data_IF_910197832696
#
_entry.id   IF_910197832696
#
_cell.length_a   1.000
_cell.length_b   1.000
_cell.length_c   1.000
_cell.angle_alpha   90.00
_cell.angle_beta   90.00
_cell.angle_gamma   90.00
#
_symmetry.space_group_name_H-M   'P 1'
#
loop_
_entity.id
_entity.type
_entity.pdbx_description
1 polymer ?
#
# COMPACT_ATOMS: atom_id res chain seq x y z
N UNK A 1 -3.90 24.17 -18.04
CA UNK A 1 -3.65 24.46 -17.98
C UNK A 1 -2.92 23.53 -17.64
N UNK A 2 -2.65 23.05 -17.57
CA UNK A 2 -2.28 21.94 -17.20
C UNK A 2 -1.77 21.79 -15.87
N UNK A 3 -1.42 21.52 -15.28
CA UNK A 3 -1.35 21.42 -14.53
C UNK A 3 -1.04 20.52 -14.24
N UNK A 4 -0.51 20.04 -13.80
CA UNK A 4 0.26 19.43 -13.96
C UNK A 4 0.78 18.64 -13.51
N UNK A 5 2.31 19.15 -13.79
CA UNK A 5 3.20 18.61 -12.45
C UNK A 5 2.91 18.80 -11.15
N UNK A 6 2.43 19.69 -11.14
CA UNK A 6 1.80 20.66 -9.70
C UNK A 6 0.92 19.47 -8.73
N UNK A 7 0.17 18.62 -9.41
CA UNK A 7 -1.08 17.80 -8.92
C UNK A 7 0.12 16.58 -8.60
N UNK A 8 1.10 16.34 -9.29
CA UNK A 8 1.55 14.96 -8.14
C UNK A 8 2.36 15.23 -7.24
N UNK A 9 2.32 16.36 -6.52
CA UNK A 9 2.89 16.51 -5.35
C UNK A 9 1.72 16.52 -4.65
N UNK A 10 0.03 16.61 -5.29
CA UNK A 10 -0.99 16.60 -4.23
C UNK A 10 -1.85 15.68 -5.05
N UNK A 11 -0.96 14.72 -5.30
CA UNK A 11 -1.74 12.96 -5.37
C UNK A 11 -1.53 12.60 -4.39
N UNK A 12 -2.96 12.21 -3.91
CA UNK A 12 -3.24 11.04 -2.58
C UNK A 12 -3.66 9.60 -3.30
N UNK A 13 -2.60 8.97 -2.68
CA UNK A 13 -2.48 7.22 -2.91
C UNK A 13 -2.83 6.69 -1.81
N UNK A 14 -4.03 6.25 -1.85
CA UNK A 14 -4.80 5.50 -1.08
C UNK A 14 -5.19 3.72 -1.73
N UNK A 15 -5.65 3.44 -0.69
CA UNK A 15 -6.16 1.60 -0.67
C UNK A 15 -6.75 1.47 0.55
N UNK A 16 -7.65 0.84 0.45
CA UNK A 16 -8.38 0.16 1.67
C UNK A 16 -8.66 -1.31 1.46
N UNK A 17 -9.09 -2.26 2.88
CA UNK A 17 -8.89 -3.50 2.62
C UNK A 17 -10.13 -3.68 3.43
N UNK A 18 -10.36 -4.83 2.85
CA UNK A 18 -11.14 -5.29 4.29
C UNK A 18 -10.55 -6.28 5.09
N UNK A 19 -11.14 -7.10 6.31
CA UNK A 19 -9.92 -7.81 7.35
C UNK A 19 -9.25 -8.81 7.20
N UNK A 20 -9.71 -9.24 5.65
CA UNK A 20 -8.59 -10.22 4.91
C UNK A 20 -7.53 -9.31 4.12
N UNK A 21 -8.21 -8.38 4.38
CA UNK A 21 -6.77 -7.99 3.21
C UNK A 21 -7.10 -7.57 1.79
N UNK A 22 -8.36 -8.14 1.42
CA UNK A 22 -8.91 -7.40 -0.27
C UNK A 22 -9.34 -6.29 -0.30
N UNK A 23 -8.83 -5.56 -1.32
CA UNK A 23 -9.22 -4.52 -2.12
C UNK A 23 -10.47 -3.85 -1.75
N UNK A 24 -10.95 -2.39 -1.00
CA UNK A 24 -12.36 -2.22 -1.37
C UNK A 24 -12.34 -1.03 -2.12
N UNK A 25 -11.55 -0.29 -1.60
CA UNK A 25 -11.56 1.17 -2.54
C UNK A 25 -10.07 1.07 -2.97
N UNK A 26 -9.86 2.61 -3.68
CA UNK A 26 -8.69 2.70 -4.35
C UNK A 26 -8.70 4.11 -4.93
N UNK A 27 -8.22 5.17 -4.56
CA UNK A 27 -7.77 6.22 -5.36
C UNK A 27 -7.29 6.15 -6.67
N UNK A 28 -7.99 6.83 -7.37
CA UNK A 28 -7.48 6.92 -8.86
C UNK A 28 -6.45 6.90 -9.30
N UNK A 29 -5.50 7.75 -8.13
CA UNK A 29 -4.30 7.65 -8.40
C UNK A 29 -3.64 6.32 -8.51
N UNK A 30 -3.87 5.67 -7.33
CA UNK A 30 -3.21 4.70 -6.89
C UNK A 30 -3.34 3.37 -7.79
N UNK A 31 -4.34 3.57 -8.20
CA UNK A 31 -4.99 3.13 -10.21
C UNK A 31 -4.04 2.65 -10.96
N UNK A 32 -3.89 3.87 -11.29
CA UNK A 32 -3.06 4.52 -12.34
C UNK A 32 -1.90 4.14 -12.32
N UNK A 33 -0.89 3.75 -10.72
CA UNK A 33 0.24 3.73 -10.61
C UNK A 33 0.32 2.02 -10.39
N UNK A 34 -0.48 1.62 -10.10
CA UNK A 34 -0.53 0.26 -10.11
C UNK A 34 -0.64 -0.56 -11.40
N UNK A 35 -1.26 0.16 -12.72
CA UNK A 35 -1.12 -0.39 -13.99
C UNK A 35 -2.54 -1.41 -13.91
N UNK A 36 -3.42 -1.85 -13.18
CA UNK A 36 -4.02 -2.38 -13.41
C UNK A 36 -5.63 -1.62 -13.34
N UNK A 37 -6.61 -1.88 -13.68
CA UNK A 37 -8.12 -1.19 -13.39
C UNK A 37 -8.59 -1.48 -12.42
N UNK A 38 -9.19 -0.57 -11.85
CA UNK A 38 -10.36 -0.60 -10.75
C UNK A 38 -10.86 -1.86 -10.89
N UNK A 39 -11.54 -2.54 -11.51
CA UNK A 39 -12.37 -3.90 -12.11
C UNK A 39 -11.38 -4.58 -11.68
N UNK A 40 -9.85 -4.74 -12.21
CA UNK A 40 -9.11 -5.89 -12.14
C UNK A 40 -8.39 -5.48 -10.01
N UNK A 41 -8.28 -4.77 -9.68
CA UNK A 41 -8.50 -4.97 -8.35
C UNK A 41 -9.53 -5.23 -7.00
N UNK A 42 -10.44 -4.38 -7.52
CA UNK A 42 -11.43 -4.93 -6.36
C UNK A 42 -11.63 -6.26 -5.88
N UNK A 43 -12.11 -6.36 -4.69
CA UNK A 43 -11.92 -8.03 -4.36
C UNK A 43 -10.20 -8.65 -4.40
N UNK A 44 -9.31 -8.47 -4.51
CA UNK A 44 -8.22 -9.20 -5.08
C UNK A 44 -7.52 -8.73 -3.85
N UNK A 45 -6.75 -10.05 -3.18
CA UNK A 45 -5.70 -9.50 -2.38
C UNK A 45 -5.16 -8.01 -2.33
N UNK A 46 -4.29 -7.54 -1.61
CA UNK A 46 -3.69 -6.83 -1.65
C UNK A 46 -1.97 -7.18 -2.15
N UNK A 47 -1.47 -8.25 -1.81
CA UNK A 47 -0.44 -9.00 -1.76
C UNK A 47 -0.37 -8.94 -3.47
N UNK A 48 -1.40 -8.90 -4.20
CA UNK A 48 -1.71 -9.01 -5.92
C UNK A 48 -0.13 -7.79 -6.44
N UNK A 49 -0.47 -6.95 -5.43
CA UNK A 49 0.69 -5.81 -5.40
C UNK A 49 2.07 -5.69 -5.61
N UNK A 50 2.58 -7.19 -4.71
CA UNK A 50 3.45 -7.23 -3.65
C UNK A 50 4.49 -8.00 -4.97
N UNK A 51 5.76 -7.49 -5.13
CA UNK A 51 7.24 -7.53 -5.45
C UNK A 51 7.29 -9.22 -5.04
N UNK A 52 7.75 -10.16 -5.49
CA UNK A 52 8.27 -11.44 -5.30
C UNK A 52 9.41 -11.33 -4.23
N UNK A 53 10.40 -10.31 -4.67
CA UNK A 53 11.40 -9.88 -3.41
C UNK A 53 11.65 -9.14 -2.62
N UNK A 54 9.82 -9.05 -2.06
CA UNK A 54 9.95 -8.54 -1.03
C UNK A 54 10.06 -9.53 0.42
N UNK A 55 10.46 -8.71 1.35
CA UNK A 55 10.81 -9.69 2.57
C UNK A 55 10.03 -10.22 3.11
N UNK A 56 9.41 -11.42 3.44
CA UNK A 56 8.47 -12.08 4.19
C UNK A 56 8.46 -11.56 5.44
N UNK A 57 9.65 -11.00 6.47
CA UNK A 57 9.45 -10.67 7.44
C UNK A 57 8.28 -9.30 7.64
N UNK A 58 8.80 -8.57 6.47
CA UNK A 58 8.25 -7.09 6.11
C UNK A 58 6.55 -7.71 6.12
N UNK A 59 5.95 -8.24 5.73
CA UNK A 59 4.88 -8.80 5.78
C UNK A 59 3.87 -9.22 7.11
N UNK A 60 5.11 -10.16 7.41
CA UNK A 60 4.82 -10.23 9.23
C UNK A 60 4.41 -9.43 10.04
N UNK A 61 6.02 -8.13 9.89
CA UNK A 61 5.52 -7.20 10.80
C UNK A 61 4.36 -6.36 10.22
N UNK A 62 4.13 -6.07 9.04
CA UNK A 62 3.29 -5.10 9.05
C UNK A 62 1.37 -5.90 9.74
N UNK A 63 1.20 -7.32 9.09
CA UNK A 63 0.07 -8.17 9.64
C UNK A 63 0.09 -8.07 10.88
N UNK A 64 1.00 -8.45 11.62
CA UNK A 64 1.51 -8.58 13.19
C UNK A 64 0.96 -6.84 14.17
N UNK A 65 1.08 -6.15 13.47
CA UNK A 65 0.88 -4.38 13.78
C UNK A 65 -0.85 -4.89 13.88
N UNK A 66 -1.39 -4.87 12.60
CA UNK A 66 -2.63 -4.57 12.55
C UNK A 66 -3.49 -5.48 13.02
N UNK A 67 -3.02 -6.64 13.11
CA UNK A 67 -4.07 -7.84 14.01
C UNK A 67 -3.84 -7.37 16.10
N UNK A 68 -2.88 -6.58 16.33
CA UNK A 68 -2.98 -5.67 17.36
C UNK A 68 -3.73 -4.57 17.62
N UNK A 69 -4.34 -4.24 16.25
CA UNK A 69 -4.92 -2.71 16.24
C UNK A 69 -4.02 -1.42 15.79
N UNK A 70 -2.78 -1.84 15.61
CA UNK A 70 -1.97 -0.81 15.71
C UNK A 70 -1.53 -0.61 14.43
N UNK A 71 -0.85 0.69 13.77
CA UNK A 71 -0.99 1.64 12.57
C UNK A 71 0.42 0.31 12.48
N UNK A 72 1.26 0.75 11.06
CA UNK A 72 2.35 0.05 10.20
C UNK A 72 2.87 1.23 9.87
N UNK A 73 4.13 1.38 9.76
CA UNK A 73 4.58 2.37 8.91
C UNK A 73 6.22 1.70 7.84
N UNK A 74 6.17 1.98 6.85
CA UNK A 74 7.36 1.60 6.13
C UNK A 74 7.71 1.40 5.03
N UNK A 75 8.76 0.61 4.01
CA UNK A 75 9.15 0.46 2.50
C UNK A 75 8.33 -0.54 2.11
N UNK A 76 7.68 -0.40 1.24
CA UNK A 76 7.16 -1.60 0.05
C UNK A 76 7.64 -1.28 -1.17
N UNK A 77 8.15 -2.74 -1.68
CA UNK A 77 8.36 -2.49 -3.11
C UNK A 77 7.10 -3.32 -4.13
N UNK A 78 6.91 -2.81 -5.07
CA UNK A 78 5.40 -3.30 -5.50
C UNK A 78 5.69 -3.41 -6.69
N UNK A 79 5.10 -4.15 -7.59
CA UNK A 79 5.20 -4.59 -8.77
C UNK A 79 3.46 -4.00 -9.68
N UNK A 80 3.95 -3.23 -10.75
CA UNK A 80 2.87 -2.89 -11.80
C UNK A 80 2.47 -4.48 -12.17
N UNK A 81 1.05 -3.96 -12.96
CA UNK A 81 0.75 -5.45 -13.90
C UNK A 81 1.62 -5.59 -15.00
N UNK A 82 2.81 -4.67 -15.41
CA UNK A 82 3.31 -4.74 -16.52
C UNK A 82 4.64 -5.57 -15.93
N UNK A 83 5.16 -5.99 -14.72
CA UNK A 83 6.21 -6.25 -14.02
C UNK A 83 7.13 -5.58 -13.50
N UNK A 84 6.95 -4.17 -13.70
CA UNK A 84 7.56 -3.16 -13.27
C UNK A 84 7.50 -2.86 -12.03
N UNK A 85 8.51 -2.36 -11.42
CA UNK A 85 8.84 -2.52 -9.47
C UNK A 85 8.61 -0.57 -9.21
N UNK A 86 7.85 -0.49 -8.40
CA UNK A 86 7.67 1.20 -7.90
C UNK A 86 7.73 0.66 -6.79
N UNK A 87 8.23 1.32 -5.69
CA UNK A 87 8.57 1.98 -4.05
C UNK A 87 7.79 2.85 -3.26
N UNK A 88 7.30 2.72 -2.43
CA UNK A 88 6.26 3.54 -1.67
C UNK A 88 6.77 3.15 -0.28
N UNK A 89 6.35 4.56 0.16
CA UNK A 89 6.14 4.85 1.80
C UNK A 89 5.10 4.40 2.06
N UNK A 90 4.54 3.77 3.17
CA UNK A 90 3.61 3.53 3.63
C UNK A 90 3.10 3.73 4.57
N UNK A 91 1.51 4.01 5.37
CA UNK A 91 1.28 4.37 6.61
C UNK A 91 0.07 3.49 6.49
N UNK A 92 0.31 2.30 7.26
CA UNK A 92 -1.54 1.43 7.30
C UNK A 92 -1.62 1.55 8.12
N UNK A 93 -3.35 1.70 8.89
CA UNK A 93 -3.86 1.60 9.81
C UNK A 93 -5.32 1.16 9.77
N UNK A 94 -5.64 0.60 11.12
CA UNK A 94 -7.00 -0.37 11.47
C UNK A 94 -7.41 0.89 11.28
N UNK A 95 -9.16 0.66 10.85
CA UNK A 95 -10.15 1.78 10.49
C UNK A 95 -11.49 1.03 11.28
N UNK A 96 -11.67 2.05 12.94
CA UNK A 96 -12.57 1.59 13.59
C UNK A 96 -13.81 1.43 13.05
N UNK A 97 -14.79 1.04 13.52
CA UNK A 97 -16.67 0.74 13.34
C UNK A 97 -17.02 0.30 14.60
N UNK A 98 -17.88 0.68 15.08
CA UNK A 98 -19.08 0.44 16.57
C UNK A 98 -18.39 -0.77 16.97
N UNK A 99 -18.17 -1.92 16.35
CA UNK A 99 -17.82 -3.24 17.14
C UNK A 99 -15.97 -3.52 17.05
N UNK A 100 -15.29 -2.45 16.68
CA UNK A 100 -14.05 -2.47 16.72
C UNK A 100 -13.37 -2.31 15.23
N UNK A 101 -12.74 -3.06 15.13
CA UNK A 101 -11.99 -3.01 13.59
C UNK A 101 -12.54 -3.25 12.38
N UNK A 102 -13.02 -2.88 10.96
CA UNK A 102 -13.85 -3.24 10.29
C UNK A 102 -13.47 -3.38 8.94
N UNK A 103 -11.83 -2.81 9.09
CA UNK A 103 -11.13 -2.04 8.14
C UNK A 103 -9.81 -2.05 7.64
N UNK A 104 -8.83 -1.82 7.16
CA UNK A 104 -7.45 -1.42 6.85
C UNK A 104 -7.32 -0.26 6.14
N UNK A 105 -6.84 0.98 6.56
CA UNK A 105 -6.72 2.22 5.16
C UNK A 105 -5.44 2.27 4.95
N UNK A 106 -4.30 2.67 3.58
CA UNK A 106 -3.36 2.95 3.85
C UNK A 106 -3.31 4.05 2.73
N UNK A 107 -1.78 5.05 3.27
CA UNK A 107 -1.46 6.48 2.77
C UNK A 107 -0.39 5.70 2.42
N UNK A 108 -0.19 6.00 0.91
CA UNK A 108 1.69 5.96 0.26
C UNK A 108 1.39 7.23 -0.25
N UNK A 109 3.15 7.59 -0.41
CA UNK A 109 4.10 8.17 -0.78
C UNK A 109 5.15 7.66 -1.58
N UNK A 110 5.32 8.30 -3.22
CA UNK A 110 6.42 7.38 -3.89
C UNK A 110 7.60 7.94 -2.89
N UNK A 111 8.64 6.60 -3.39
CA UNK A 111 9.97 6.39 -2.41
C UNK A 111 10.90 6.78 -3.48
N UNK A 112 12.15 7.16 -3.27
CA UNK A 112 13.26 6.58 -4.09
C UNK A 112 14.09 6.10 -3.85
N UNK A 113 14.11 5.12 -4.98
CA UNK A 113 14.94 3.82 -4.92
C UNK A 113 16.54 4.25 -4.81
N UNK A 114 16.88 4.85 -4.53
CA UNK A 114 18.21 5.23 -3.74
C UNK A 114 18.36 5.15 -2.46
N UNK A 115 17.33 5.34 -2.11
CA UNK A 115 16.99 5.32 -0.61
C UNK A 115 16.42 3.84 0.09
N UNK A 116 16.82 2.80 -0.44
CA UNK A 116 16.23 1.67 0.21
C UNK A 116 17.17 0.27 0.47
N UNK A 117 16.56 -0.02 1.59
CA UNK A 117 17.28 -1.17 2.18
C UNK A 117 16.27 -2.05 2.57
N UNK A 118 15.86 -2.99 2.02
CA UNK A 118 14.62 -3.84 2.70
C UNK A 118 15.09 -4.07 3.95
N UNK A 119 14.81 -4.29 5.12
CA UNK A 119 15.36 -5.03 6.53
C UNK A 119 14.37 -5.22 7.03
N UNK A 120 14.13 -6.10 7.90
CA UNK A 120 13.17 -6.02 8.78
C UNK A 120 13.03 -5.35 10.13
N UNK A 121 14.88 -5.19 10.06
CA UNK A 121 15.37 -4.33 11.33
C UNK A 121 14.53 -2.93 11.45
N UNK A 122 14.79 -2.38 9.73
CA UNK A 122 14.49 -0.59 9.54
C UNK A 122 12.99 -0.74 9.80
N UNK A 123 11.90 -1.84 9.64
CA UNK A 123 10.62 -1.65 9.25
C UNK A 123 10.02 -2.09 11.03
N UNK A 124 11.01 -2.16 12.13
CA UNK A 124 10.12 -2.47 13.17
C UNK A 124 9.51 -1.62 14.07
#
# INVERSE_FOLDING_TARGET
MPVSPATSDNVVLICRTDLQGRVTHSSEAFIQLSGYTSNELLQQPSSLLKHPDMPACIFRSLWSALQRSKPWMGLLKNRRKDGSTYWLNVYIKPVFGDDGVQAYGAVYSPASQAHHQLDCRTNQ
#
